data_IF_592347103990
#
_entry.id   IF_592347103990
#
_cell.length_a   1.000
_cell.length_b   1.000
_cell.length_c   1.000
_cell.angle_alpha   90.00
_cell.angle_beta   90.00
_cell.angle_gamma   90.00
#
_symmetry.space_group_name_H-M   'P 1'
#
loop_
_entity.id
_entity.type
_entity.pdbx_description
1 polymer ?
#
# COMPACT_ATOMS: atom_id res chain seq x y z
N UNK A 1 29.79 -26.95 -1.12
CA UNK A 1 30.50 -25.55 -1.68
C UNK A 1 29.77 -24.86 -3.02
N UNK A 2 29.17 -25.47 -4.05
CA UNK A 2 28.26 -25.27 -5.19
C UNK A 2 26.58 -24.40 -4.39
N UNK A 3 26.61 -25.12 -3.57
CA UNK A 3 25.23 -24.77 -3.09
C UNK A 3 24.73 -23.69 -2.34
N UNK A 4 26.02 -23.27 -1.16
CA UNK A 4 26.05 -22.74 -0.70
C UNK A 4 26.25 -21.25 -1.55
N UNK A 5 27.29 -21.40 -3.18
CA UNK A 5 27.20 -20.08 -3.91
C UNK A 5 25.61 -19.90 -4.48
N UNK A 6 25.02 -20.42 -4.94
CA UNK A 6 23.92 -20.77 -5.35
C UNK A 6 23.08 -20.11 -4.37
N UNK A 7 22.78 -20.52 -3.58
CA UNK A 7 21.96 -19.39 -2.51
C UNK A 7 22.47 -18.32 -1.74
N UNK A 8 23.57 -18.15 -1.95
CA UNK A 8 24.45 -16.39 -1.78
C UNK A 8 23.86 -15.47 -3.15
N UNK A 9 23.88 -16.18 -4.20
CA UNK A 9 23.40 -15.75 -5.58
C UNK A 9 22.05 -15.57 -5.60
N UNK A 10 21.23 -16.25 -5.49
CA UNK A 10 19.59 -16.42 -4.84
C UNK A 10 19.54 -14.39 -4.12
N UNK A 11 20.10 -14.88 -2.62
CA UNK A 11 19.94 -13.62 -2.02
C UNK A 11 20.23 -12.20 -2.32
N UNK A 12 21.02 -12.31 -3.05
CA UNK A 12 21.54 -10.60 -3.88
C UNK A 12 20.68 -10.56 -4.70
N UNK A 13 19.66 -11.02 -5.50
CA UNK A 13 19.26 -11.30 -6.64
C UNK A 13 17.66 -10.99 -6.07
N UNK A 14 17.33 -11.43 -5.04
CA UNK A 14 16.32 -11.33 -4.00
C UNK A 14 16.14 -9.96 -3.43
N UNK A 15 17.71 -9.49 -2.72
CA UNK A 15 17.21 -7.90 -2.22
C UNK A 15 17.88 -7.38 -3.37
N UNK A 16 18.15 -7.45 -4.40
CA UNK A 16 17.84 -5.92 -5.71
C UNK A 16 16.46 -5.90 -5.99
N UNK A 17 15.90 -6.87 -6.13
CA UNK A 17 14.64 -7.24 -6.57
C UNK A 17 13.54 -6.69 -5.60
N UNK A 18 13.79 -6.61 -4.19
CA UNK A 18 13.07 -6.33 -3.02
C UNK A 18 13.06 -4.84 -2.87
N UNK A 19 14.34 -4.34 -3.71
CA UNK A 19 14.94 -2.77 -3.61
C UNK A 19 13.74 -1.70 -4.41
N UNK A 20 14.05 -2.43 -5.71
CA UNK A 20 13.26 -1.97 -6.63
C UNK A 20 11.70 -2.11 -6.55
N UNK A 21 11.24 -3.10 -6.21
CA UNK A 21 9.56 -3.08 -5.73
C UNK A 21 9.23 -2.75 -4.73
N UNK A 22 9.81 -1.90 -3.70
CA UNK A 22 9.77 -0.88 -2.45
C UNK A 22 9.54 0.25 -3.57
N UNK A 23 8.01 1.01 -2.69
CA UNK A 23 7.85 1.75 -2.93
C UNK A 23 8.54 2.79 -2.40
N UNK A 24 9.35 3.98 -3.10
CA UNK A 24 10.42 5.01 -2.45
C UNK A 24 9.52 5.98 -1.91
N UNK A 25 10.51 7.02 -1.08
CA UNK A 25 9.14 8.22 -0.38
C UNK A 25 8.80 9.04 -1.06
N UNK A 26 9.37 9.54 -1.97
CA UNK A 26 8.59 9.91 -3.20
C UNK A 26 7.62 9.51 -4.11
N UNK A 27 7.41 8.32 -3.94
CA UNK A 27 6.70 7.42 -4.89
C UNK A 27 4.99 7.66 -3.99
N UNK A 28 5.52 7.67 -2.62
CA UNK A 28 4.67 7.60 -1.47
C UNK A 28 3.73 8.69 -1.29
N UNK A 29 4.52 9.49 -1.19
CA UNK A 29 4.53 10.88 -1.07
C UNK A 29 3.43 11.52 -2.19
N UNK A 30 3.62 11.35 -3.20
CA UNK A 30 3.37 11.67 -4.92
C UNK A 30 2.02 11.06 -5.31
N UNK A 31 2.05 9.77 -4.79
CA UNK A 31 0.75 8.73 -4.70
C UNK A 31 -0.81 9.38 -3.61
N UNK A 32 -0.15 9.37 -2.40
CA UNK A 32 -0.63 9.92 -1.27
C UNK A 32 -1.79 11.24 -1.60
N UNK A 33 -1.32 12.06 -2.61
CA UNK A 33 -1.63 13.29 -2.66
C UNK A 33 -1.14 14.34 -1.81
N UNK A 34 -0.15 14.00 -1.02
CA UNK A 34 0.28 15.00 0.60
C UNK A 34 1.46 15.45 0.11
N UNK A 35 0.85 17.03 0.15
CA UNK A 35 2.09 18.18 0.59
C UNK A 35 2.92 17.94 1.95
N UNK A 36 4.72 17.75 1.48
CA UNK A 36 5.28 17.94 2.71
C UNK A 36 5.33 16.15 3.32
N UNK A 37 6.21 16.31 4.14
CA UNK A 37 6.73 14.92 5.06
C UNK A 37 5.38 14.10 5.37
N UNK A 38 5.14 12.56 5.19
CA UNK A 38 3.92 11.98 5.68
C UNK A 38 4.24 12.23 7.80
N UNK A 39 3.00 12.45 7.81
CA UNK A 39 3.46 12.20 9.47
C UNK A 39 2.10 12.08 10.23
N UNK A 40 2.01 11.52 11.72
CA UNK A 40 0.75 11.25 11.94
C UNK A 40 -0.46 12.19 11.82
N UNK A 41 -0.39 12.90 11.89
CA UNK A 41 -1.71 13.57 11.67
C UNK A 41 -2.41 13.79 10.39
N UNK A 42 -1.51 13.69 9.27
CA UNK A 42 -2.65 13.38 8.10
C UNK A 42 -3.31 12.21 8.08
N UNK A 43 -2.53 11.27 9.12
CA UNK A 43 -4.01 9.74 8.98
C UNK A 43 -5.34 10.31 9.62
N UNK A 44 -5.72 11.59 10.32
CA UNK A 44 -6.57 12.07 10.84
C UNK A 44 -7.38 12.37 9.71
N UNK A 45 -6.86 12.50 8.32
CA UNK A 45 -7.83 13.18 7.04
C UNK A 45 -7.95 12.10 6.36
N UNK A 46 -7.72 10.59 6.23
CA UNK A 46 -7.90 9.81 5.78
C UNK A 46 -10.09 9.73 5.74
N UNK A 47 -10.71 9.58 4.73
CA UNK A 47 -12.00 9.43 5.44
C UNK A 47 -12.33 8.32 5.54
N UNK A 48 -14.39 8.69 6.52
CA UNK A 48 -14.58 7.12 7.16
C UNK A 48 -14.91 6.19 6.34
N UNK A 49 -14.89 4.61 6.71
CA UNK A 49 -15.90 4.10 6.37
C UNK A 49 -17.29 4.32 5.38
N UNK A 50 -17.74 4.95 5.83
CA UNK A 50 -19.22 5.50 5.80
C UNK A 50 -19.11 6.16 4.32
N UNK A 51 -18.00 7.15 4.72
CA UNK A 51 -17.79 8.16 3.43
C UNK A 51 -17.56 7.40 2.35
N UNK A 52 -16.32 6.30 2.09
CA UNK A 52 -15.96 5.60 1.30
C UNK A 52 -17.13 4.50 0.41
N UNK A 53 -18.28 3.89 1.39
CA UNK A 53 -19.11 3.06 2.14
C UNK A 53 -18.45 2.04 1.51
N UNK A 54 -17.37 1.85 2.16
CA UNK A 54 -16.65 0.20 1.99
C UNK A 54 -17.43 -1.17 2.96
N UNK A 55 -18.19 -0.88 3.45
CA UNK A 55 -19.03 -1.59 4.41
C UNK A 55 -20.40 -2.05 3.04
N UNK A 56 -20.50 -1.63 2.19
CA UNK A 56 -21.93 -1.91 1.57
C UNK A 56 -21.34 -3.02 -0.21
N UNK A 57 -22.55 -3.55 -0.28
CA UNK A 57 -21.99 -4.35 -1.47
C UNK A 57 -22.32 -4.18 -3.28
N UNK A 58 -22.09 -2.46 -2.68
CA UNK A 58 -22.93 -1.87 -4.02
C UNK A 58 -21.50 -0.73 -4.28
N UNK A 59 -20.88 -1.37 -2.94
CA UNK A 59 -19.85 -0.22 -3.79
C UNK A 59 -19.32 -0.36 -4.89
N UNK A 60 -18.12 0.98 -5.53
CA UNK A 60 -17.73 0.80 -6.99
C UNK A 60 -16.42 1.90 -6.85
N UNK A 61 -15.46 1.42 -7.58
CA UNK A 61 -13.93 2.21 -6.52
C UNK A 61 -13.51 2.69 -8.24
N UNK A 62 -14.51 2.52 -9.39
CA UNK A 62 -14.25 2.89 -10.93
C UNK A 62 -13.60 4.14 -10.96
N UNK A 63 -14.42 5.40 -9.98
CA UNK A 63 -14.14 6.76 -10.14
C UNK A 63 -13.27 7.02 -9.01
N UNK A 64 -12.69 6.33 -8.17
CA UNK A 64 -11.44 6.03 -7.17
C UNK A 64 -10.29 6.64 -8.13
N UNK A 65 -8.87 7.10 -7.58
CA UNK A 65 -7.97 7.59 -7.77
C UNK A 65 -6.97 6.53 -7.06
N UNK A 66 -5.62 6.17 -7.68
CA UNK A 66 -5.13 5.06 -7.11
C UNK A 66 -4.59 5.50 -5.20
N UNK A 67 -4.29 7.29 -4.92
CA UNK A 67 -4.48 7.26 -3.72
C UNK A 67 -5.53 7.09 -2.99
N UNK A 68 -6.78 6.98 -3.54
CA UNK A 68 -8.39 7.01 -2.69
C UNK A 68 -8.21 5.96 -2.05
N UNK A 69 -7.79 4.70 -2.96
CA UNK A 69 -8.45 3.27 -3.20
C UNK A 69 -7.00 2.91 -1.60
N UNK A 70 -5.74 3.53 -1.83
CA UNK A 70 -4.57 3.55 -1.11
C UNK A 70 -5.58 3.88 0.14
N UNK A 71 -5.94 5.07 0.19
CA UNK A 71 -6.78 5.79 1.49
C UNK A 71 -7.32 5.18 2.40
N UNK A 72 -8.49 4.14 1.17
CA UNK A 72 -9.41 3.67 1.68
C UNK A 72 -9.17 1.98 2.48
N UNK A 73 -7.77 1.41 1.24
CA UNK A 73 -6.91 0.46 2.18
C UNK A 73 -6.48 0.91 3.85
N UNK A 74 -6.24 1.82 3.58
CA UNK A 74 -5.27 2.03 5.36
C UNK A 74 -7.03 2.55 6.18
N UNK A 75 -7.84 2.82 5.72
CA UNK A 75 -9.01 2.93 6.52
C UNK A 75 -9.83 1.84 6.62
N UNK A 76 -9.68 0.54 5.93
CA UNK A 76 -10.09 -0.79 6.33
C UNK A 76 -8.84 -1.11 8.00
N UNK A 77 -7.31 -0.93 7.83
CA UNK A 77 -7.12 -1.24 9.03
C UNK A 77 -7.55 -0.68 10.17
N UNK A 78 -7.74 0.75 9.85
CA UNK A 78 -8.13 1.87 11.08
C UNK A 78 -9.26 1.09 11.58
N UNK A 79 -10.04 0.82 11.03
CA UNK A 79 -11.70 0.15 11.34
C UNK A 79 -11.14 -1.12 11.92
N UNK A 80 -10.31 -2.06 11.42
CA UNK A 80 -10.51 -3.53 12.18
C UNK A 80 -9.00 -3.02 13.33
N UNK A 81 -8.72 -1.99 13.72
CA UNK A 81 -8.00 -1.48 14.87
C UNK A 81 -6.67 -1.86 14.88
N UNK A 82 -6.13 -2.58 13.83
CA UNK A 82 -5.07 -3.37 13.35
C UNK A 82 -3.79 -2.63 13.75
N UNK A 83 -3.74 -1.07 13.34
CA UNK A 83 -2.87 -0.08 13.29
C UNK A 83 -2.41 -0.08 14.83
N UNK A 84 -3.56 0.66 15.68
CA UNK A 84 -3.33 0.40 17.24
C UNK A 84 -2.66 -0.65 18.36
N UNK A 85 -3.62 -1.61 17.54
CA UNK A 85 -3.09 -3.11 18.25
C UNK A 85 -1.87 -3.43 18.18
N UNK A 86 -1.41 -3.23 16.75
CA UNK A 86 0.37 -3.21 16.57
C UNK A 86 1.10 -2.26 16.65
N UNK A 87 0.64 -1.39 17.31
CA UNK A 87 1.56 -0.21 16.73
C UNK A 87 2.39 0.28 15.67
N UNK A 88 1.85 0.41 14.54
CA UNK A 88 2.12 0.22 13.35
C UNK A 88 1.89 1.82 13.23
N UNK A 89 3.24 2.51 12.58
CA UNK A 89 3.69 3.55 11.81
C UNK A 89 3.21 3.87 11.13
N UNK A 90 2.28 5.20 10.76
CA UNK A 90 2.00 5.78 9.78
C UNK A 90 2.71 5.79 8.50
N UNK A 91 4.06 6.09 8.38
CA UNK A 91 4.75 6.01 7.55
C UNK A 91 4.75 4.25 6.77
N UNK A 92 5.25 3.26 7.82
CA UNK A 92 5.09 2.24 7.41
C UNK A 92 3.89 1.37 6.90
N UNK A 93 2.69 2.16 7.23
CA UNK A 93 1.49 1.37 6.46
C UNK A 93 1.17 1.73 5.27
N UNK A 94 1.42 3.60 4.97
CA UNK A 94 1.28 3.96 4.07
C UNK A 94 2.59 3.23 2.56
N UNK A 95 3.81 2.82 3.26
CA UNK A 95 4.84 2.60 2.23
C UNK A 95 4.34 1.35 1.48
N UNK A 96 3.97 0.34 2.76
CA UNK A 96 3.60 -1.03 2.44
C UNK A 96 2.39 -1.43 1.53
N UNK A 97 0.91 -0.30 1.77
CA UNK A 97 -0.14 -0.44 0.75
C UNK A 97 0.73 0.13 -0.57
N UNK A 98 1.25 1.30 -0.88
CA UNK A 98 1.96 1.45 -2.22
C UNK A 98 3.10 0.50 -2.58
N UNK A 99 3.87 0.01 -1.84
CA UNK A 99 4.29 -1.24 -2.48
C UNK A 99 3.86 -2.16 -2.83
N UNK A 100 2.88 -2.59 -2.11
CA UNK A 100 1.48 -3.81 -2.67
C UNK A 100 1.23 -3.30 -3.77
N UNK A 101 0.55 -2.30 -3.73
CA UNK A 101 -0.14 -1.73 -5.55
C UNK A 101 0.99 -1.54 -6.73
N UNK A 102 2.00 -1.14 -6.28
CA UNK A 102 3.39 -0.88 -7.15
C UNK A 102 3.73 -2.18 -8.16
N UNK A 103 3.51 -3.61 -7.10
CA UNK A 103 3.75 -4.89 -7.42
C UNK A 103 2.80 -5.24 -8.22
N UNK A 104 1.90 -4.75 -8.28
CA UNK A 104 0.37 -5.42 -9.50
C UNK A 104 0.35 -4.90 -11.07
N UNK A 105 0.83 -5.58 -11.92
CA UNK A 105 1.10 -5.74 -12.59
C UNK A 105 -0.36 -5.15 -13.83
N UNK A 106 0.08 -3.88 -14.76
CA UNK A 106 -1.14 -3.85 -15.58
C UNK A 106 -1.53 -4.50 -17.00
N UNK A 107 -2.12 -5.38 -16.22
CA UNK A 107 -3.16 -6.20 -17.29
C UNK A 107 -4.28 -6.17 -16.73
N UNK A 108 -5.11 -6.57 -17.66
CA UNK A 108 -6.71 -6.42 -17.61
C UNK A 108 -7.76 -6.48 -16.68
N UNK A 109 -7.00 -7.52 -15.86
CA UNK A 109 -8.06 -7.99 -15.29
C UNK A 109 -7.53 -7.93 -13.70
N UNK A 110 -6.41 -9.10 -13.25
CA UNK A 110 -5.73 -9.41 -12.10
C UNK A 110 -4.22 -8.19 -11.62
N UNK A 111 -5.27 -6.67 -11.78
CA UNK A 111 -4.21 -5.28 -11.20
C UNK A 111 -4.97 -4.97 -9.92
N UNK A 112 -3.92 -4.29 -9.85
CA UNK A 112 -4.52 -3.39 -7.97
C UNK A 112 -6.23 -3.55 -8.25
N UNK A 113 -6.53 -2.78 -8.94
CA UNK A 113 -7.79 -2.73 -8.77
C UNK A 113 -8.87 -3.80 -8.00
N UNK A 114 -8.36 -5.50 -8.68
CA UNK A 114 -9.05 -6.23 -8.50
C UNK A 114 -8.59 -6.84 -7.39
N UNK A 115 -7.34 -6.01 -6.69
CA UNK A 115 -7.27 -7.01 -5.35
C UNK A 115 -7.89 -5.89 -4.51
N UNK A 116 -8.14 -4.43 -4.47
CA UNK A 116 -8.97 -3.68 -3.61
C UNK A 116 -10.27 -3.58 -3.35
N UNK A 117 -10.84 -4.53 -4.56
CA UNK A 117 -12.31 -4.58 -4.59
C UNK A 117 -12.49 -6.40 -4.12
#
# INVERSE_FOLDING_TARGET
ENACQLMAKQSVALEVLSYHATASKEEVDRIMGIEGAIDESKMEQIPTVAEYRLNTYDFDDMLMSDGETIKATIRMFMDANLINTFKIPYETICRWVCTVKKNYRPVTYHNWRHAFN
#
